data_IF_322109469405
#
_entry.id   IF_322109469405
#
_cell.length_a   1.000
_cell.length_b   1.000
_cell.length_c   1.000
_cell.angle_alpha   90.00
_cell.angle_beta   90.00
_cell.angle_gamma   90.00
#
_symmetry.space_group_name_H-M   'P 1'
#
loop_
_entity.id
_entity.type
_entity.pdbx_description
1 polymer ?
#
# COMPACT_ATOMS: atom_id res chain seq x y z
N UNK A 1 -14.47 3.23 28.75
CA UNK A 1 -13.24 3.86 28.91
C UNK A 1 -13.21 4.00 27.21
N UNK A 2 -12.79 5.30 27.18
CA UNK A 2 -12.25 5.74 25.56
C UNK A 2 -10.83 4.94 25.37
N UNK A 3 -11.13 4.63 23.97
CA UNK A 3 -9.89 3.29 23.27
C UNK A 3 -8.51 4.25 22.75
N UNK A 4 -7.25 4.05 23.73
CA UNK A 4 -6.07 4.73 23.59
C UNK A 4 -5.86 4.88 21.88
N UNK A 5 -6.80 4.30 21.07
CA UNK A 5 -6.27 4.27 19.79
C UNK A 5 -7.36 5.66 19.00
N UNK A 6 -7.99 5.57 19.47
CA UNK A 6 -9.20 6.43 18.70
C UNK A 6 -8.87 8.02 19.41
N UNK A 7 -8.66 8.94 17.94
CA UNK A 7 -9.01 10.32 18.23
C UNK A 7 -9.21 10.99 16.84
N UNK A 8 -10.38 11.87 17.13
CA UNK A 8 -11.15 12.88 16.09
C UNK A 8 -10.07 13.72 15.57
N UNK A 9 -8.55 14.01 15.99
CA UNK A 9 -7.67 15.16 15.84
C UNK A 9 -7.65 14.83 14.30
N UNK A 10 -7.22 15.63 13.21
CA UNK A 10 -6.85 15.73 12.28
C UNK A 10 -5.26 16.30 12.12
N UNK A 11 -4.33 15.39 11.89
CA UNK A 11 -2.99 16.11 12.28
C UNK A 11 -2.01 16.50 10.75
N UNK A 12 -0.98 17.46 10.73
CA UNK A 12 -0.96 18.30 9.64
C UNK A 12 0.64 18.69 10.31
N UNK A 13 1.70 18.29 9.18
CA UNK A 13 3.10 18.54 9.16
C UNK A 13 3.20 20.08 9.06
N UNK A 14 3.95 20.67 10.40
CA UNK A 14 4.47 22.24 10.00
C UNK A 14 5.16 21.82 8.91
N UNK A 15 5.25 23.40 8.26
CA UNK A 15 5.87 23.36 7.06
C UNK A 15 6.58 24.66 6.71
N UNK A 16 7.33 25.36 5.83
CA UNK A 16 7.70 26.53 6.07
C UNK A 16 9.41 26.42 6.63
N UNK A 17 9.99 27.40 6.50
CA UNK A 17 11.94 27.01 7.17
C UNK A 17 11.62 27.33 8.48
N UNK A 18 10.84 27.94 9.28
CA UNK A 18 10.17 27.97 10.63
C UNK A 18 10.66 26.56 11.52
N UNK A 19 11.37 26.15 12.40
CA UNK A 19 11.14 24.58 13.20
C UNK A 19 11.10 24.92 14.19
N UNK A 20 9.77 23.94 14.78
CA UNK A 20 10.09 23.43 16.62
C UNK A 20 10.61 23.00 16.72
N UNK A 21 10.95 22.03 16.37
CA UNK A 21 12.26 20.79 17.19
C UNK A 21 13.77 21.78 17.21
N UNK A 22 14.78 21.80 17.72
CA UNK A 22 16.24 22.25 17.71
C UNK A 22 17.08 21.62 16.71
N UNK A 23 16.51 21.46 15.61
CA UNK A 23 17.22 21.16 14.85
C UNK A 23 16.37 20.65 13.37
N UNK A 24 16.86 20.68 12.41
CA UNK A 24 16.42 19.91 11.54
C UNK A 24 16.49 18.73 11.32
N UNK A 25 17.56 17.88 11.93
CA UNK A 25 17.56 16.52 12.14
C UNK A 25 16.72 15.91 13.05
N UNK A 26 15.71 16.93 13.91
CA UNK A 26 15.11 15.99 14.97
C UNK A 26 13.33 16.78 14.20
N UNK A 27 13.30 18.03 13.58
CA UNK A 27 12.31 18.56 12.71
C UNK A 27 11.88 17.93 11.88
N UNK A 28 12.53 16.76 10.60
CA UNK A 28 12.53 16.23 10.23
C UNK A 28 11.37 14.81 10.35
N UNK A 29 11.73 14.14 11.23
CA UNK A 29 11.20 12.72 11.83
C UNK A 29 10.20 13.26 12.48
N UNK A 30 9.67 14.39 13.17
CA UNK A 30 8.52 14.92 13.30
C UNK A 30 7.93 15.70 12.59
N UNK A 31 7.86 15.81 11.47
CA UNK A 31 7.00 16.45 10.29
C UNK A 31 6.91 15.09 9.69
N UNK A 32 8.05 14.33 9.09
CA UNK A 32 7.73 13.13 8.92
C UNK A 32 6.50 11.96 9.56
N UNK A 33 6.38 11.85 10.96
CA UNK A 33 5.28 11.22 11.72
C UNK A 33 4.46 11.93 11.55
N UNK A 34 4.12 13.15 11.69
CA UNK A 34 2.95 14.04 11.28
C UNK A 34 2.41 13.76 9.80
N UNK A 35 2.51 14.10 9.10
CA UNK A 35 2.91 13.43 7.24
C UNK A 35 2.33 12.11 7.12
N UNK A 36 2.68 11.13 8.21
CA UNK A 36 2.35 9.71 8.36
C UNK A 36 0.89 9.82 8.59
N UNK A 37 0.14 10.39 8.94
CA UNK A 37 -1.24 10.66 9.45
C UNK A 37 -2.13 11.98 8.74
N UNK A 38 -1.81 12.63 7.73
CA UNK A 38 -2.04 13.16 7.21
C UNK A 38 -3.62 12.73 6.71
N UNK A 39 -4.80 13.27 6.72
CA UNK A 39 -5.56 13.08 6.17
C UNK A 39 -5.95 12.52 4.89
N UNK A 40 -5.69 13.23 4.27
CA UNK A 40 -4.90 12.38 2.75
C UNK A 40 -3.82 11.85 2.14
N UNK A 41 -2.68 11.47 3.54
CA UNK A 41 -2.25 10.39 3.10
C UNK A 41 -2.21 9.26 4.12
N UNK A 42 -3.36 9.17 5.10
CA UNK A 42 -3.19 7.86 6.07
C UNK A 42 -4.64 7.31 5.64
N UNK A 43 -4.80 6.22 6.12
CA UNK A 43 -6.21 5.08 5.27
C UNK A 43 -7.10 5.79 6.22
N UNK A 44 -6.29 5.44 7.93
CA UNK A 44 -7.62 5.63 9.26
C UNK A 44 -6.66 6.87 9.86
N UNK A 45 -6.18 8.41 9.86
CA UNK A 45 -5.52 8.58 10.90
C UNK A 45 -5.96 8.65 12.41
N UNK A 46 -6.86 9.04 12.13
CA UNK A 46 -8.50 8.85 13.73
C UNK A 46 -7.40 7.76 14.40
N UNK A 47 -7.28 6.39 14.24
CA UNK A 47 -6.99 5.09 14.56
C UNK A 47 -5.48 5.09 14.35
N UNK A 48 -5.22 6.19 13.93
CA UNK A 48 -3.36 5.94 13.70
C UNK A 48 -2.89 5.29 12.77
N UNK A 49 -3.66 4.58 11.97
CA UNK A 49 -3.73 3.56 11.04
C UNK A 49 -3.11 3.92 9.63
N UNK A 50 -2.12 3.94 9.20
CA UNK A 50 -1.63 4.74 7.91
C UNK A 50 -1.76 3.78 6.72
N UNK A 51 -1.33 2.57 6.54
CA UNK A 51 -1.60 1.48 5.46
C UNK A 51 -1.80 0.40 5.56
N UNK A 52 -2.21 -0.31 4.99
CA UNK A 52 -1.85 -1.89 4.98
C UNK A 52 -2.85 -2.77 6.53
N UNK A 53 -3.96 -3.02 6.10
CA UNK A 53 -4.46 -3.48 7.42
C UNK A 53 -4.42 -2.40 8.52
N UNK A 54 -4.03 -3.12 9.78
CA UNK A 54 -3.46 -2.18 11.02
C UNK A 54 -1.90 -1.60 11.04
N UNK A 55 -1.56 -1.08 9.76
CA UNK A 55 -0.57 -0.82 10.18
C UNK A 55 -0.44 0.52 10.36
N UNK A 56 0.29 0.79 11.83
CA UNK A 56 -0.01 2.16 13.05
C UNK A 56 1.33 2.99 12.70
N UNK A 57 1.08 4.33 12.30
CA UNK A 57 2.44 5.23 13.38
C UNK A 57 2.89 5.34 14.40
N UNK A 58 2.19 5.67 15.33
CA UNK A 58 2.28 4.99 16.85
C UNK A 58 1.39 4.23 17.53
N UNK A 59 1.22 3.80 18.34
CA UNK A 59 0.83 2.69 19.24
C UNK A 59 -0.11 3.22 19.86
N UNK A 60 -0.01 3.96 20.78
CA UNK A 60 -1.61 4.78 21.17
C UNK A 60 -1.36 6.40 20.91
N UNK A 61 -2.59 7.49 20.92
CA UNK A 61 -2.50 8.75 21.14
C UNK A 61 -1.51 9.63 21.96
N UNK A 62 -1.51 8.76 23.19
CA UNK A 62 -0.27 9.16 24.57
C UNK A 62 1.11 9.22 23.89
N UNK A 63 1.20 8.16 23.28
CA UNK A 63 2.65 7.69 22.48
C UNK A 63 2.77 8.49 21.53
N UNK A 64 1.88 8.78 20.85
CA UNK A 64 2.17 9.74 19.67
C UNK A 64 2.88 11.03 20.45
N UNK A 65 1.92 11.61 20.67
CA UNK A 65 2.07 12.96 22.03
C UNK A 65 3.59 12.56 22.61
N UNK A 66 3.68 12.15 23.10
CA UNK A 66 5.22 11.97 24.08
C UNK A 66 6.25 11.52 22.94
N UNK A 67 6.31 11.05 21.71
CA UNK A 67 6.90 11.63 20.20
C UNK A 67 6.93 12.18 19.85
N UNK A 68 6.15 13.33 20.18
CA UNK A 68 6.35 14.94 19.03
C UNK A 68 7.15 15.47 20.41
N UNK A 69 6.27 15.35 21.44
CA UNK A 69 7.23 16.22 22.38
C UNK A 69 9.13 15.86 23.01
N UNK A 70 9.44 14.37 22.45
CA UNK A 70 10.17 13.74 22.76
C UNK A 70 11.18 14.76 21.70
N UNK A 71 10.47 14.64 20.41
CA UNK A 71 11.61 15.46 18.87
C UNK A 71 11.56 16.75 19.28
N UNK A 72 10.47 17.50 19.52
CA UNK A 72 11.03 18.61 20.12
C UNK A 72 11.82 19.52 21.24
N UNK A 73 12.63 18.00 22.09
CA UNK A 73 13.34 18.61 23.09
C UNK A 73 14.56 17.46 22.75
N UNK A 74 14.95 16.89 21.92
CA UNK A 74 16.23 16.49 21.51
C UNK A 74 16.99 16.91 21.26
N UNK A 75 18.30 16.57 21.55
CA UNK A 75 19.49 17.21 21.13
C UNK A 75 20.08 16.92 20.21
N UNK A 76 21.16 17.33 19.07
CA UNK A 76 22.15 17.03 18.12
C UNK A 76 22.85 16.17 18.61
N UNK A 77 23.23 15.35 19.79
CA UNK A 77 23.87 14.51 20.31
C UNK A 77 23.00 13.52 20.99
N UNK A 78 22.07 13.67 20.79
CA UNK A 78 20.98 12.53 21.71
C UNK A 78 19.78 11.50 21.00
N UNK A 79 19.64 10.29 20.65
CA UNK A 79 18.68 9.62 20.36
C UNK A 79 17.63 9.22 21.18
N UNK A 80 16.50 9.44 20.07
CA UNK A 80 15.31 8.61 20.96
C UNK A 80 14.78 7.19 20.45
N UNK A 81 14.83 6.32 21.19
CA UNK A 81 14.48 4.54 20.78
C UNK A 81 12.86 4.83 21.13
N UNK A 82 12.35 4.06 19.84
CA UNK A 82 10.96 3.78 19.64
C UNK A 82 10.71 2.35 19.95
N UNK A 83 10.20 1.91 20.63
CA UNK A 83 9.92 0.20 20.54
C UNK A 83 8.61 -0.02 20.15
N UNK A 84 8.35 -0.55 18.95
CA UNK A 84 6.77 -0.65 18.46
C UNK A 84 5.61 0.57 18.81
N UNK A 85 6.35 1.48 18.26
CA UNK A 85 5.55 2.87 18.61
C UNK A 85 5.34 3.67 19.83
N UNK A 86 5.99 3.60 20.47
CA UNK A 86 6.26 3.90 21.98
C UNK A 86 8.02 4.29 22.51
N UNK A 87 7.70 5.75 22.54
CA UNK A 87 8.93 6.29 22.92
C UNK A 87 9.66 5.82 24.06
N UNK A 88 10.38 4.87 24.29
CA UNK A 88 11.16 4.06 25.19
C UNK A 88 12.16 4.85 25.92
N UNK A 89 12.78 5.38 25.78
CA UNK A 89 13.85 6.32 26.23
C UNK A 89 14.82 7.39 25.39
N UNK A 90 15.68 7.76 25.78
CA UNK A 90 16.62 8.94 25.27
C UNK A 90 18.13 9.10 26.00
N UNK A 91 19.00 8.81 25.34
CA UNK A 91 20.94 8.50 25.57
C UNK A 91 21.50 9.55 24.78
N UNK A 92 22.72 9.66 25.26
CA UNK A 92 23.53 10.42 24.80
C UNK A 92 24.50 9.76 23.60
N UNK A 93 24.48 10.03 22.56
CA UNK A 93 24.99 9.49 21.15
C UNK A 93 26.07 10.55 20.56
N UNK A 94 26.14 10.88 19.69
CA UNK A 94 26.68 12.03 18.66
C UNK A 94 26.31 12.39 17.38
N UNK A 95 26.50 13.48 17.02
CA UNK A 95 25.93 14.28 16.31
C UNK A 95 25.93 13.42 14.78
N UNK A 96 26.71 12.72 14.34
CA UNK A 96 26.58 12.05 13.55
C UNK A 96 25.80 10.49 13.49
N UNK A 97 24.93 10.36 14.51
CA UNK A 97 24.47 9.07 14.99
C UNK A 97 23.12 9.62 14.18
N UNK A 98 22.00 8.51 14.03
CA UNK A 98 20.62 8.51 13.85
C UNK A 98 19.87 9.42 15.16
N UNK A 99 19.10 10.15 14.86
CA UNK A 99 18.15 11.20 16.19
C UNK A 99 17.31 9.94 16.46
N UNK A 100 16.86 8.79 15.75
CA UNK A 100 15.60 8.20 16.33
C UNK A 100 16.51 6.56 15.55
N UNK A 101 16.16 6.08 16.23
CA UNK A 101 16.15 4.53 16.12
C UNK A 101 14.94 3.68 16.51
N UNK A 102 14.33 3.03 15.56
CA UNK A 102 13.26 2.20 15.62
C UNK A 102 13.00 0.54 15.50
N UNK A 103 12.32 0.53 16.29
CA UNK A 103 12.46 -1.56 16.13
C UNK A 103 10.88 -1.76 16.67
N UNK A 104 10.03 -2.03 15.44
CA UNK A 104 8.47 -2.43 15.58
C UNK A 104 7.93 -3.77 15.26
N UNK A 105 7.41 -4.12 16.01
CA UNK A 105 7.02 -5.81 15.56
C UNK A 105 7.72 -7.09 15.88
N UNK A 106 9.05 -6.75 16.22
CA UNK A 106 9.61 -7.97 16.19
C UNK A 106 9.01 -8.86 17.13
N UNK A 107 9.02 -10.27 17.04
CA UNK A 107 8.68 -11.40 17.74
C UNK A 107 9.80 -12.41 17.84
N UNK A 108 10.22 -13.21 18.95
CA UNK A 108 11.01 -14.27 18.45
C UNK A 108 10.75 -15.10 17.88
N UNK A 109 11.05 -16.13 16.45
CA UNK A 109 10.49 -16.66 15.82
C UNK A 109 9.16 -17.55 16.37
N UNK A 110 9.42 -18.71 17.20
CA UNK A 110 8.52 -19.63 17.64
C UNK A 110 6.86 -18.96 18.09
N UNK A 111 7.11 -17.60 18.26
CA UNK A 111 5.95 -16.76 18.32
C UNK A 111 5.85 -15.69 17.52
N UNK A 112 6.33 -15.73 16.45
CA UNK A 112 5.86 -14.42 15.18
C UNK A 112 4.87 -15.12 14.26
N UNK A 113 3.68 -14.97 14.73
CA UNK A 113 2.29 -15.53 14.73
C UNK A 113 1.71 -14.03 14.87
N UNK A 114 0.58 -14.24 14.16
CA UNK A 114 -0.53 -13.10 14.39
C UNK A 114 -1.56 -13.73 15.74
N UNK A 115 -1.69 -14.70 16.38
CA UNK A 115 -2.59 -14.84 17.00
C UNK A 115 -1.53 -14.05 18.32
N UNK A 116 -0.26 -14.40 18.38
CA UNK A 116 0.48 -13.86 19.47
C UNK A 116 0.57 -12.61 19.40
N UNK A 117 0.61 -12.05 17.87
CA UNK A 117 1.10 -10.40 17.89
C UNK A 117 -0.41 -9.87 18.53
N UNK A 118 -1.93 -9.96 18.72
CA UNK A 118 -2.88 -9.99 18.59
C UNK A 118 -3.04 -9.86 20.16
N UNK A 119 -2.81 -10.80 21.18
CA UNK A 119 -2.88 -11.28 22.42
C UNK A 119 -1.65 -9.73 22.91
N UNK A 120 -0.70 -9.63 22.55
CA UNK A 120 0.28 -8.45 22.82
C UNK A 120 -0.52 -7.25 22.72
N UNK A 121 -1.23 -6.70 21.25
CA UNK A 121 -1.63 -5.82 21.01
C UNK A 121 -3.02 -5.37 21.90
N UNK A 122 -3.92 -6.38 22.51
CA UNK A 122 -5.16 -6.32 23.69
C UNK A 122 -4.21 -6.13 24.89
N UNK A 123 -3.07 -6.50 25.29
CA UNK A 123 -2.45 -5.83 26.40
C UNK A 123 -1.87 -4.34 26.55
N UNK A 124 -2.06 -4.14 25.04
CA UNK A 124 -1.15 -2.70 24.97
C UNK A 124 0.60 -2.91 24.50
N UNK A 125 0.67 -4.14 24.38
CA UNK A 125 2.34 -4.60 24.65
C UNK A 125 3.22 -4.20 22.70
N UNK A 126 1.97 -4.10 21.87
CA UNK A 126 2.33 -4.35 19.94
C UNK A 126 1.83 -2.98 19.39
N UNK A 127 2.63 -3.30 18.42
CA UNK A 127 2.15 -2.52 17.45
C UNK A 127 2.04 -2.74 15.84
N UNK A 128 1.82 -2.50 14.84
CA UNK A 128 2.04 -3.46 13.59
C UNK A 128 2.42 -1.72 12.89
N UNK A 129 3.86 -2.24 12.79
CA UNK A 129 4.91 -1.44 12.16
C UNK A 129 4.41 -0.84 10.18
N UNK A 130 4.10 -2.72 9.95
CA UNK A 130 4.35 -2.54 8.27
C UNK A 130 6.00 -2.01 8.08
N UNK A 131 6.33 -1.63 6.95
CA UNK A 131 7.11 -1.25 6.43
C UNK A 131 7.40 0.71 6.66
N UNK A 132 6.64 1.20 6.34
CA UNK A 132 6.73 2.76 6.39
C UNK A 132 5.66 3.35 6.84
N UNK A 133 4.95 2.76 7.58
CA UNK A 133 4.02 3.21 8.49
C UNK A 133 4.34 3.89 10.20
N UNK A 134 5.23 2.76 10.51
CA UNK A 134 5.84 3.07 11.84
C UNK A 134 7.20 3.50 11.88
N UNK A 135 7.68 3.85 10.56
CA UNK A 135 8.94 4.11 10.33
C UNK A 135 9.03 5.65 9.54
N UNK A 136 7.95 5.58 9.53
CA UNK A 136 7.88 7.66 9.39
C UNK A 136 8.32 7.68 8.01
N UNK A 137 7.78 7.39 7.01
CA UNK A 137 8.48 7.57 5.52
C UNK A 137 7.38 7.41 4.68
N UNK A 138 5.76 6.96 5.05
CA UNK A 138 4.88 7.18 3.87
C UNK A 138 4.64 8.27 3.06
N UNK A 139 4.17 8.45 1.86
CA UNK A 139 3.88 9.70 1.06
C UNK A 139 2.65 9.10 0.20
N UNK A 140 1.61 8.64 0.33
CA UNK A 140 0.61 8.29 -0.03
C UNK A 140 0.79 6.68 -0.59
N UNK A 141 0.19 7.10 -1.84
CA UNK A 141 0.22 6.03 -2.65
C UNK A 141 1.19 5.94 -3.95
N UNK A 142 1.78 6.89 -3.91
CA UNK A 142 2.90 7.04 -4.58
C UNK A 142 3.97 6.51 -4.50
N UNK A 143 4.12 6.07 -2.84
CA UNK A 143 5.25 5.42 -2.38
C UNK A 143 5.66 4.13 -3.12
N UNK A 144 4.28 3.33 -3.59
CA UNK A 144 4.86 2.06 -4.39
C UNK A 144 4.19 1.90 -6.27
N UNK A 145 3.84 3.43 -6.08
CA UNK A 145 3.75 3.63 -7.79
C UNK A 145 4.35 2.78 -8.74
N UNK A 146 5.84 3.44 -8.33
CA UNK A 146 6.49 3.33 -9.31
C UNK A 146 7.66 1.65 -9.39
N UNK A 147 7.27 0.62 -8.34
CA UNK A 147 7.83 -0.24 -8.48
C UNK A 147 6.48 -1.14 -9.01
N UNK A 148 4.93 -0.72 -8.94
CA UNK A 148 4.01 -1.09 -10.03
C UNK A 148 3.96 -0.65 -10.95
N UNK A 149 3.96 -0.09 -12.16
CA UNK A 149 4.14 0.60 -13.10
C UNK A 149 5.81 -0.59 -13.25
N UNK A 150 6.93 -0.91 -12.76
CA UNK A 150 8.18 -1.15 -13.19
C UNK A 150 7.75 -3.00 -13.47
N UNK A 151 6.92 -3.02 -12.99
CA UNK A 151 6.19 -4.78 -13.00
C UNK A 151 5.34 -5.13 -13.88
N UNK A 152 4.26 -4.09 -14.19
CA UNK A 152 3.45 -4.25 -15.20
C UNK A 152 4.42 -4.01 -16.30
N UNK A 153 5.52 -2.56 -16.56
CA UNK A 153 6.00 -2.71 -17.77
C UNK A 153 7.00 -4.04 -18.26
N UNK A 154 7.56 -4.68 -17.07
CA UNK A 154 8.40 -5.74 -17.41
C UNK A 154 7.51 -7.26 -18.03
N UNK A 155 6.30 -7.31 -16.76
CA UNK A 155 5.96 -8.35 -17.72
C UNK A 155 4.87 -7.79 -18.62
N UNK A 156 4.78 -7.34 -19.19
CA UNK A 156 4.50 -6.36 -21.10
C UNK A 156 5.62 -6.51 -21.69
N UNK A 157 6.91 -6.38 -21.06
CA UNK A 157 8.25 -6.50 -21.93
C UNK A 157 8.67 -8.55 -22.53
N UNK A 158 7.98 -8.88 -21.25
CA UNK A 158 8.36 -10.55 -21.06
C UNK A 158 7.12 -11.26 -21.95
N UNK A 159 6.01 -10.70 -22.02
CA UNK A 159 4.74 -11.35 -22.48
C UNK A 159 4.20 -10.62 -23.58
N UNK A 160 4.04 -9.56 -23.90
CA UNK A 160 3.87 -8.19 -25.00
C UNK A 160 4.41 -7.67 -25.29
N UNK A 161 5.52 -8.16 -25.61
CA UNK A 161 6.79 -7.15 -26.38
C UNK A 161 7.09 -5.98 -26.22
N UNK A 162 6.62 -5.53 -24.71
CA UNK A 162 7.12 -4.23 -24.32
C UNK A 162 5.69 -3.24 -24.77
N UNK A 163 4.84 -3.58 -25.40
CA UNK A 163 3.41 -3.01 -25.62
C UNK A 163 2.22 -3.48 -24.95
N UNK A 164 1.57 -2.94 -24.11
CA UNK A 164 0.34 -3.56 -23.67
C UNK A 164 -0.53 -2.06 -24.19
N UNK A 165 -0.85 -1.87 -24.86
CA UNK A 165 -1.81 -1.14 -25.17
C UNK A 165 -3.14 -1.74 -26.07
N UNK A 166 -4.43 -1.67 -25.74
CA UNK A 166 -4.75 -2.32 -26.12
C UNK A 166 -5.26 -3.97 -24.67
N UNK A 167 -4.74 -4.03 -24.41
CA UNK A 167 -4.26 -4.85 -23.04
C UNK A 167 -4.54 -4.46 -21.76
N UNK A 168 -5.48 -5.35 -21.35
CA UNK A 168 -5.73 -4.86 -19.60
C UNK A 168 -5.65 -5.57 -18.43
N UNK A 169 -5.55 -5.29 -17.08
CA UNK A 169 -4.85 -5.77 -16.22
C UNK A 169 -6.31 -6.11 -15.27
N UNK A 170 -6.19 -6.91 -14.90
CA UNK A 170 -7.46 -7.69 -13.79
C UNK A 170 -7.00 -7.47 -12.25
N UNK A 171 -7.06 -6.98 -11.49
CA UNK A 171 -6.59 -6.66 -9.93
C UNK A 171 -8.10 -6.70 -8.79
N UNK A 172 -7.41 -6.75 -7.44
CA UNK A 172 -8.23 -6.69 -6.67
C UNK A 172 -7.49 -5.68 -5.32
N UNK A 173 -8.01 -5.13 -4.84
CA UNK A 173 -7.78 -3.81 -3.21
C UNK A 173 -7.17 -2.73 -3.87
N UNK A 174 -7.73 -1.53 -3.67
CA UNK A 174 -7.40 -0.18 -3.67
C UNK A 174 -7.25 0.48 -1.91
N UNK A 175 -6.70 0.05 -1.20
CA UNK A 175 -6.26 0.47 0.06
C UNK A 175 -5.28 1.10 -0.23
N UNK A 176 -4.40 1.73 0.67
CA UNK A 176 -3.30 2.89 0.51
C UNK A 176 -2.31 2.63 -0.41
N UNK A 177 -2.35 1.45 -0.91
CA UNK A 177 -1.03 0.70 -1.46
C UNK A 177 -2.08 0.07 -2.85
N UNK A 178 -2.44 -0.38 -2.58
CA UNK A 178 -3.57 -1.43 -3.84
C UNK A 178 -4.32 -0.08 -4.75
N UNK A 179 -4.43 1.09 -4.17
CA UNK A 179 -4.49 1.81 -4.99
C UNK A 179 -3.67 2.53 -6.01
N UNK A 180 -2.63 2.47 -5.85
CA UNK A 180 -1.61 2.61 -7.11
C UNK A 180 -1.90 1.31 -7.96
N UNK A 181 -2.16 0.49 -8.12
CA UNK A 181 -1.92 -0.82 -9.52
C UNK A 181 -2.95 0.22 -11.01
N UNK A 182 -4.38 0.76 -10.51
CA UNK A 182 -5.10 1.34 -12.28
C UNK A 182 -4.18 2.54 -12.63
N UNK A 183 -3.45 3.37 -11.75
CA UNK A 183 -3.00 4.06 -12.19
C UNK A 183 -1.28 3.55 -12.82
N UNK A 184 -0.88 2.63 -11.98
CA UNK A 184 0.33 1.92 -12.55
C UNK A 184 -0.15 1.25 -13.90
N UNK A 185 -0.68 0.58 -13.94
CA UNK A 185 -1.33 0.02 -15.10
C UNK A 185 -1.38 1.09 -16.30
N UNK A 186 -2.21 2.03 -16.09
CA UNK A 186 -2.59 3.58 -17.05
C UNK A 186 -1.28 4.15 -17.66
N UNK A 187 -0.31 4.25 -16.64
CA UNK A 187 1.30 4.51 -17.10
C UNK A 187 2.11 3.99 -17.68
N UNK A 188 1.75 2.22 -17.56
CA UNK A 188 2.22 1.33 -18.50
C UNK A 188 1.17 1.12 -19.89
N UNK A 189 0.69 2.00 -20.15
CA UNK A 189 -0.52 1.92 -21.21
C UNK A 189 -1.41 0.63 -21.54
N UNK A 190 -1.62 0.18 -20.28
CA UNK A 190 -2.66 -1.10 -20.11
C UNK A 190 -3.98 -0.54 -19.24
N UNK A 191 -5.14 -0.86 -19.76
CA UNK A 191 -6.68 -0.87 -18.99
C UNK A 191 -6.60 -1.64 -17.69
N UNK A 192 -7.10 -1.12 -16.57
CA UNK A 192 -7.12 -1.66 -15.54
C UNK A 192 -8.84 -1.91 -14.84
N UNK A 193 -8.99 -2.76 -14.15
CA UNK A 193 -10.27 -3.58 -13.71
C UNK A 193 -9.97 -3.85 -12.48
N UNK A 194 -10.06 -3.04 -11.12
CA UNK A 194 -9.62 -3.61 -10.01
C UNK A 194 -10.88 -3.36 -9.07
N UNK A 195 -11.00 -4.38 -8.55
CA UNK A 195 -11.97 -5.19 -7.74
C UNK A 195 -11.70 -4.60 -6.26
N UNK A 196 -12.60 -3.74 -5.50
CA UNK A 196 -12.93 -3.39 -4.37
C UNK A 196 -14.18 -3.42 -3.21
N UNK A 197 -14.18 -3.74 -2.25
CA UNK A 197 -16.02 -4.11 -1.37
C UNK A 197 -15.58 -3.04 -0.94
N UNK A 198 -15.14 -2.16 -0.25
CA UNK A 198 -15.28 -1.19 0.38
C UNK A 198 -15.24 0.15 -0.70
N UNK A 199 -16.34 0.78 -1.01
CA UNK A 199 -16.82 1.64 -1.86
C UNK A 199 -16.30 3.55 -0.89
N UNK A 200 -16.08 3.44 -0.06
CA UNK A 200 -15.25 4.35 0.61
C UNK A 200 -13.31 4.23 0.06
N UNK A 201 -12.85 3.60 -0.18
CA UNK A 201 -11.50 3.37 -0.97
C UNK A 201 -11.60 3.34 -2.16
N UNK A 202 -12.82 3.04 -2.55
CA UNK A 202 -12.72 3.13 -4.62
C UNK A 202 -12.90 4.96 -4.27
N UNK A 203 -13.64 5.33 -4.02
CA UNK A 203 -13.71 6.70 -3.97
C UNK A 203 -12.85 8.22 -3.26
N UNK A 204 -11.77 7.40 -2.18
CA UNK A 204 -10.64 8.10 -2.36
C UNK A 204 -9.67 7.72 -3.47
N UNK A 205 -9.72 6.76 -3.90
CA UNK A 205 -9.19 6.86 -5.29
C UNK A 205 -9.44 7.87 -6.50
N UNK A 206 -10.57 7.79 -6.47
CA UNK A 206 -11.01 8.66 -7.65
C UNK A 206 -10.82 10.23 -7.08
N UNK A 207 -10.85 10.99 -6.26
CA UNK A 207 -11.05 12.04 -5.48
C UNK A 207 -9.24 12.37 -5.77
N UNK A 208 -8.20 11.18 -5.65
CA UNK A 208 -6.66 11.46 -5.53
C UNK A 208 -6.57 10.97 -6.92
N UNK A 209 -7.38 11.14 -7.98
CA UNK A 209 -6.98 10.19 -9.27
C UNK A 209 -6.15 9.09 -9.51
N UNK A 210 -6.63 8.20 -8.42
CA UNK A 210 -5.20 6.84 -9.03
C UNK A 210 -6.29 6.07 -9.90
N UNK A 211 -7.63 6.47 -9.92
CA UNK A 211 -8.52 5.42 -10.83
C UNK A 211 -9.38 6.35 -11.73
N UNK A 212 -9.78 5.80 -13.14
CA UNK A 212 -10.84 6.97 -13.53
C UNK A 212 -12.13 6.97 -13.33
N UNK A 213 -12.75 5.74 -13.64
CA UNK A 213 -14.15 5.68 -13.00
C UNK A 213 -14.44 4.29 -12.10
N UNK A 214 -15.79 4.46 -11.44
CA UNK A 214 -16.19 3.34 -10.42
C UNK A 214 -17.91 2.88 -10.96
N UNK A 215 -18.03 1.63 -11.11
CA UNK A 215 -19.21 0.86 -11.09
C UNK A 215 -19.68 -0.46 -10.12
N UNK A 216 -20.42 -0.38 -10.14
CA UNK A 216 -21.08 -1.82 -8.74
C UNK A 216 -21.67 -2.84 -10.29
N UNK A 217 -21.08 -2.75 -11.75
CA UNK A 217 -21.82 -3.88 -12.30
C UNK A 217 -20.70 -4.15 -13.05
N UNK A 218 -19.99 -5.46 -13.05
CA UNK A 218 -19.53 -6.73 -13.87
C UNK A 218 -19.81 -6.33 -15.23
N UNK A 219 -21.11 -6.13 -15.75
CA UNK A 219 -21.47 -6.24 -17.03
C UNK A 219 -20.99 -4.79 -17.80
N UNK A 220 -21.49 -3.68 -17.07
CA UNK A 220 -20.78 -2.50 -17.49
C UNK A 220 -19.16 -2.05 -16.94
N UNK A 221 -18.60 -2.73 -16.32
CA UNK A 221 -16.63 -2.45 -16.09
C UNK A 221 -16.52 -3.21 -17.51
N UNK A 222 -16.76 -4.71 -17.90
CA UNK A 222 -16.38 -5.39 -18.80
C UNK A 222 -16.78 -4.49 -20.42
N UNK A 223 -18.15 -3.77 -20.57
CA UNK A 223 -18.34 -2.75 -21.56
C UNK A 223 -17.49 -1.86 -21.64
N UNK A 224 -16.46 -1.22 -20.75
CA UNK A 224 -16.00 0.13 -20.31
C UNK A 224 -14.42 -0.70 -20.80
N UNK A 225 -13.90 -2.06 -20.44
CA UNK A 225 -12.87 -2.43 -20.39
C UNK A 225 -12.97 -2.28 -22.38
N UNK A 226 -14.30 -3.47 -22.66
CA UNK A 226 -13.66 -3.13 -24.25
C UNK A 226 -13.52 -2.34 -24.83
N UNK A 227 -14.52 -1.38 -24.52
CA UNK A 227 -14.63 0.25 -25.28
C UNK A 227 -13.34 0.51 -25.15
N UNK A 228 -12.58 0.83 -23.70
CA UNK A 228 -11.44 1.22 -23.94
C UNK A 228 -9.95 0.53 -24.86
N UNK A 229 -10.44 -0.73 -24.35
CA UNK A 229 -8.71 -1.67 -25.25
C UNK A 229 -9.45 -1.23 -26.84
N UNK A 230 -10.73 -1.60 -26.91
CA UNK A 230 -10.46 -1.23 -28.60
C UNK A 230 -10.65 0.02 -29.31
N UNK A 231 -10.08 1.10 -28.52
CA UNK A 231 -9.93 2.19 -28.73
C UNK A 231 -8.59 2.60 -29.03
N UNK A 232 -8.06 1.69 -28.32
CA UNK A 232 -6.45 2.31 -27.93
C UNK A 232 -5.55 2.85 -26.71
N UNK A 233 -7.32 3.36 -25.72
CA UNK A 233 -6.99 4.08 -24.58
C UNK A 233 -6.28 3.51 -23.78
N UNK A 234 -5.67 3.73 -22.54
CA UNK A 234 -5.44 3.33 -21.32
C UNK A 234 -5.98 4.12 -20.06
N UNK A 235 -7.51 3.55 -19.66
CA UNK A 235 -8.36 3.68 -18.19
C UNK A 235 -8.46 2.66 -17.31
N UNK A 236 -9.13 3.56 -16.16
CA UNK A 236 -9.43 2.10 -15.16
C UNK A 236 -10.46 2.34 -14.56
N UNK A 237 -10.67 1.07 -14.47
CA UNK A 237 -12.32 1.06 -13.63
C UNK A 237 -12.08 0.56 -12.33
N UNK A 238 -12.83 0.98 -11.46
CA UNK A 238 -12.73 0.76 -9.70
C UNK A 238 -14.10 -0.12 -10.22
N UNK A 239 -14.43 -1.72 -9.80
CA UNK A 239 -15.62 -2.63 -9.80
C UNK A 239 -16.13 -2.70 -7.82
N UNK A 240 -16.88 -1.81 -7.53
CA UNK A 240 -17.88 -2.36 -6.22
C UNK A 240 -17.80 -3.98 -6.52
N UNK A 241 -17.09 -4.74 -5.45
CA UNK A 241 -17.76 -6.25 -5.08
C UNK A 241 -16.65 -6.74 -4.65
N UNK A 242 -16.98 -7.88 -4.49
CA UNK A 242 -16.06 -8.94 -3.43
C UNK A 242 -15.13 -10.21 -4.40
N UNK A 243 -13.60 -9.65 -4.15
CA UNK A 243 -12.80 -10.42 -5.53
C UNK A 243 -12.93 -12.10 -5.69
N UNK A 244 -13.38 -12.47 -4.30
CA UNK A 244 -13.83 -13.86 -3.95
C UNK A 244 -15.12 -14.30 -4.94
N UNK A 245 -15.65 -13.07 -4.98
CA UNK A 245 -17.19 -13.49 -6.08
C UNK A 245 -16.58 -13.40 -7.74
N UNK A 246 -15.79 -12.00 -7.85
CA UNK A 246 -16.17 -11.43 -9.35
C UNK A 246 -14.72 -12.21 -10.10
N UNK A 247 -13.53 -12.78 -9.05
CA UNK A 247 -12.90 -13.43 -10.14
C UNK A 247 -13.02 -14.55 -10.22
N UNK A 248 -13.73 -15.06 -9.91
CA UNK A 248 -13.77 -16.73 -9.66
C UNK A 248 -15.26 -16.29 -11.02
N UNK A 249 -15.98 -15.40 -11.00
CA UNK A 249 -17.14 -15.65 -12.26
C UNK A 249 -16.29 -15.10 -13.33
N UNK A 250 -15.33 -14.35 -13.56
CA UNK A 250 -14.80 -13.60 -14.68
C UNK A 250 -14.27 -15.33 -15.39
N UNK A 251 -13.54 -15.44 -14.73
CA UNK A 251 -13.14 -17.14 -14.92
C UNK A 251 -13.79 -17.83 -15.26
N UNK A 252 -15.14 -18.08 -15.11
CA UNK A 252 -16.43 -19.01 -15.19
C UNK A 252 -16.83 -18.32 -16.38
N UNK A 253 -17.19 -17.07 -16.71
CA UNK A 253 -17.14 -16.56 -18.13
C UNK A 253 -16.19 -16.45 -19.03
N UNK A 254 -15.32 -16.85 -19.06
CA UNK A 254 -14.52 -17.45 -19.56
C UNK A 254 -13.65 -16.10 -20.55
N UNK A 255 -13.72 -14.98 -20.44
CA UNK A 255 -13.23 -13.53 -19.92
C UNK A 255 -12.10 -13.51 -19.76
N UNK A 256 -10.94 -13.25 -20.74
CA UNK A 256 -9.41 -13.54 -21.06
C UNK A 256 -8.81 -11.78 -20.23
N UNK A 257 -8.95 -11.19 -19.03
CA UNK A 257 -7.43 -10.17 -18.80
C UNK A 257 -6.39 -10.88 -19.69
N UNK A 258 -5.35 -9.97 -19.73
CA UNK A 258 -4.01 -9.66 -20.24
C UNK A 258 -2.96 -10.25 -19.08
N UNK A 259 -3.13 -9.63 -17.86
CA UNK A 259 -2.19 -9.77 -16.59
C UNK A 259 -3.30 -10.03 -15.80
N UNK A 260 -2.84 -10.71 -14.29
CA UNK A 260 -4.26 -10.92 -13.29
C UNK A 260 -3.16 -10.91 -12.07
N UNK A 261 -3.72 -10.58 -11.13
CA UNK A 261 -2.98 -10.35 -9.91
C UNK A 261 -3.79 -9.95 -8.76
N UNK A 262 -3.15 -9.69 -7.93
CA UNK A 262 -3.66 -9.54 -5.87
C UNK A 262 -3.37 -8.31 -5.19
N UNK A 263 -4.14 -7.38 -5.12
CA UNK A 263 -3.37 -6.42 -3.82
C UNK A 263 -4.33 -6.11 -2.66
N UNK A 264 -5.15 -6.97 -2.20
CA UNK A 264 -5.77 -7.15 -0.96
C UNK A 264 -4.95 -7.12 -0.12
N UNK A 265 -5.68 -7.08 1.47
CA UNK A 265 -4.88 -6.84 2.71
C UNK A 265 -4.79 -8.36 2.93
N UNK A 266 -4.22 -9.10 2.36
CA UNK A 266 -4.41 -10.84 2.40
C UNK A 266 -3.22 -11.40 3.84
N UNK A 267 -2.28 -10.27 4.18
CA UNK A 267 -1.35 -10.81 4.82
C UNK A 267 -2.04 -10.82 6.10
N UNK A 268 -3.44 -10.07 6.43
CA UNK A 268 -3.86 -9.93 7.54
C UNK A 268 -5.34 -10.15 7.77
N UNK A 269 -5.82 -11.77 8.07
CA UNK A 269 -7.17 -12.44 7.39
C UNK A 269 -8.05 -11.56 7.93
N UNK A 270 -7.75 -11.11 9.32
CA UNK A 270 -9.10 -10.15 10.24
C UNK A 270 -9.62 -9.02 9.96
N UNK A 271 -8.30 -7.98 9.50
CA UNK A 271 -8.31 -7.34 9.23
C UNK A 271 -8.62 -6.60 7.85
N UNK A 272 -8.27 -7.60 6.71
CA UNK A 272 -7.98 -6.92 5.56
C UNK A 272 -8.23 -7.73 4.06
N UNK A 273 -9.34 -8.76 4.71
CA UNK A 273 -10.18 -9.48 3.53
C UNK A 273 -11.13 -9.82 3.46
N UNK A 274 -12.34 -9.39 3.07
CA UNK A 274 -14.02 -9.56 3.43
C UNK A 274 -14.13 -10.57 3.21
N UNK A 275 -14.64 -11.56 4.06
CA UNK A 275 -15.06 -12.96 3.56
C UNK A 275 -16.54 -12.51 2.36
N UNK A 276 -16.21 -13.86 1.58
CA UNK A 276 -17.32 -14.49 0.73
C UNK A 276 -18.59 -14.35 1.63
N UNK A 277 -19.74 -13.14 0.30
CA UNK A 277 -21.05 -13.54 1.37
C UNK A 277 -21.30 -12.44 2.16
N UNK A 278 -20.43 -11.81 2.72
CA UNK A 278 -20.14 -10.54 3.78
C UNK A 278 -20.46 -9.55 3.28
N UNK A 279 -21.05 -8.35 4.06
CA UNK A 279 -20.94 -7.06 3.42
C UNK A 279 -19.89 -6.34 4.83
N UNK A 280 -19.34 -5.38 4.14
CA UNK A 280 -18.14 -4.35 4.95
C UNK A 280 -18.75 -3.86 6.08
N UNK A 281 -20.07 -4.02 6.59
CA UNK A 281 -20.20 -3.07 7.94
C UNK A 281 -20.42 -4.55 8.88
N UNK A 282 -20.90 -5.40 8.39
CA UNK A 282 -21.25 -7.21 9.57
C UNK A 282 -19.65 -7.46 9.78
N UNK A 283 -18.65 -7.21 8.64
CA UNK A 283 -17.63 -7.90 8.90
C UNK A 283 -16.49 -6.69 9.54
N UNK A 284 -16.55 -5.88 9.51
CA UNK A 284 -15.97 -4.99 10.68
C UNK A 284 -16.55 -4.87 12.15
N UNK A 285 -17.38 -4.79 12.66
CA UNK A 285 -18.04 -5.55 13.31
C UNK A 285 -17.85 -6.42 14.56
N UNK A 286 -17.57 -7.33 13.05
CA UNK A 286 -17.02 -8.79 13.81
C UNK A 286 -15.53 -9.08 13.64
N UNK A 287 -14.70 -8.34 13.30
CA UNK A 287 -13.38 -8.34 13.79
C UNK A 287 -13.49 -8.16 15.40
N UNK A 288 -14.23 -7.27 15.81
CA UNK A 288 -13.93 -7.41 17.07
C UNK A 288 -14.74 -8.48 18.12
N UNK A 289 -16.24 -8.74 17.54
CA UNK A 289 -17.01 -9.31 18.19
C UNK A 289 -16.63 -11.25 18.24
N UNK A 290 -16.33 -11.31 16.88
CA UNK A 290 -15.64 -12.86 16.52
C UNK A 290 -14.73 -13.06 15.72
N UNK A 291 -12.77 -12.40 16.00
CA UNK A 291 -12.35 -12.28 14.83
C UNK A 291 -11.44 -13.67 14.58
N UNK A 292 -12.17 -15.16 15.06
CA UNK A 292 -11.75 -15.94 14.77
C UNK A 292 -12.61 -16.53 13.71
N UNK A 293 -13.86 -16.57 14.23
CA UNK A 293 -14.77 -16.28 12.85
C UNK A 293 -14.30 -15.95 11.41
N UNK A 294 -14.32 -14.36 11.67
CA UNK A 294 -13.33 -13.46 10.50
C UNK A 294 -12.10 -14.54 10.02
N UNK A 295 -11.33 -14.75 10.60
CA UNK A 295 -9.97 -15.75 10.08
C UNK A 295 -10.27 -16.24 9.27
N UNK A 296 -11.16 -17.60 9.70
CA UNK A 296 -11.63 -18.95 9.16
C UNK A 296 -11.88 -18.49 7.87
N UNK A 297 -13.28 -17.56 7.57
CA UNK A 297 -13.98 -17.12 6.44
C UNK A 297 -13.68 -16.52 5.76
N UNK A 298 -12.54 -15.53 5.95
CA UNK A 298 -11.70 -15.21 5.48
C UNK A 298 -10.24 -16.20 4.49
N UNK A 299 -10.06 -16.35 5.03
CA UNK A 299 -9.23 -17.53 4.49
C UNK A 299 -9.71 -18.73 3.42
N UNK A 300 -10.98 -19.00 3.75
CA UNK A 300 -11.74 -19.74 3.15
C UNK A 300 -12.15 -18.94 1.72
N UNK A 301 -12.35 -17.75 1.98
CA UNK A 301 -12.82 -16.80 0.59
C UNK A 301 -11.10 -16.56 -0.63
N UNK A 302 -10.07 -16.46 0.12
CA UNK A 302 -8.73 -16.45 -0.54
C UNK A 302 -8.58 -17.06 -1.11
N UNK A 303 -8.76 -18.54 -0.31
CA UNK A 303 -8.89 -19.64 -1.18
C UNK A 303 -9.78 -20.00 -2.93
N UNK A 304 -10.50 -19.45 -3.00
CA UNK A 304 -11.25 -19.85 -3.87
C UNK A 304 -11.43 -18.63 -4.51
N UNK A 305 -10.74 -16.99 -4.50
CA UNK A 305 -10.02 -16.44 -5.19
C UNK A 305 -8.59 -16.56 -5.76
N UNK A 306 -7.92 -17.52 -4.93
CA UNK A 306 -6.68 -18.06 -5.50
C UNK A 306 -6.84 -18.98 -6.62
N UNK A 307 -8.20 -20.29 -6.29
CA UNK A 307 -8.21 -21.39 -7.47
C UNK A 307 -8.94 -20.35 -8.28
N UNK A 308 -9.36 -19.42 -8.62
CA UNK A 308 -9.87 -18.22 -10.04
C UNK A 308 -8.53 -18.25 -10.62
N UNK A 309 -7.61 -17.71 -9.40
CA UNK A 309 -6.17 -16.83 -10.41
C UNK A 309 -5.43 -17.86 -10.92
N UNK A 310 -4.77 -19.38 -10.43
CA UNK A 310 -4.83 -20.72 -11.04
C UNK A 310 -5.34 -21.13 -12.16
N UNK A 311 -7.05 -21.03 -12.57
CA UNK A 311 -7.80 -20.84 -13.38
C UNK A 311 -6.93 -20.04 -14.64
N UNK A 312 -7.05 -18.73 -14.31
CA UNK A 312 -6.12 -17.81 -15.30
C UNK A 312 -4.84 -18.29 -16.14
N UNK A 313 -4.17 -18.27 -14.95
CA UNK A 313 -2.27 -19.28 -14.92
C UNK A 313 -2.65 -20.60 -16.07
N UNK A 314 -3.38 -21.22 -15.91
CA UNK A 314 -3.33 -22.29 -16.75
C UNK A 314 -3.97 -22.45 -17.84
N UNK A 315 -5.11 -21.46 -18.25
CA UNK A 315 -5.07 -20.69 -19.41
C UNK A 315 -3.98 -19.83 -20.45
N UNK A 316 -2.87 -19.73 -19.69
CA UNK A 316 -2.04 -18.76 -20.27
C UNK A 316 -2.08 -17.19 -19.98
N UNK A 317 -2.66 -16.63 -19.19
CA UNK A 317 -2.39 -15.26 -19.00
C UNK A 317 -2.12 -15.38 -17.67
N UNK A 318 -1.16 -14.73 -17.76
CA UNK A 318 0.54 -13.72 -16.93
C UNK A 318 -0.15 -13.57 -15.56
N UNK A 319 -0.16 -14.36 -14.73
CA UNK A 319 -0.86 -14.26 -13.46
C UNK A 319 0.72 -14.45 -12.46
N UNK A 320 0.37 -13.17 -11.31
CA UNK A 320 1.25 -13.18 -10.21
C UNK A 320 0.80 -12.46 -8.74
N UNK A 321 1.59 -12.85 -7.71
CA UNK A 321 1.46 -12.68 -6.53
C UNK A 321 1.88 -11.20 -6.27
N UNK A 322 1.32 -9.96 -5.96
CA UNK A 322 1.58 -9.35 -5.43
C UNK A 322 2.64 -8.53 -4.27
N UNK A 323 2.60 -9.59 -3.25
CA UNK A 323 3.94 -9.65 -2.00
C UNK A 323 2.79 -9.75 -1.20
N UNK A 324 1.47 -9.70 -1.27
CA UNK A 324 0.41 -10.05 0.03
C UNK A 324 0.05 -11.25 0.56
N UNK A 325 1.41 -12.21 0.55
CA UNK A 325 1.05 -13.63 1.05
C UNK A 325 0.04 -14.55 0.69
N UNK A 326 -1.16 -14.29 -0.02
CA UNK A 326 -2.45 -14.38 -0.67
C UNK A 326 -2.16 -16.29 -0.78
N UNK A 327 -1.09 -16.67 -1.66
CA UNK A 327 -0.94 -17.65 -2.23
C UNK A 327 -0.39 -19.36 -0.96
N UNK A 328 0.08 -18.60 0.03
CA UNK A 328 0.19 -18.78 1.31
C UNK A 328 -0.35 -19.26 2.35
N UNK A 329 -1.37 -18.18 2.42
CA UNK A 329 -2.95 -18.61 3.07
C UNK A 329 -3.96 -19.68 2.40
N UNK A 330 -3.92 -19.56 0.77
CA UNK A 330 -4.37 -20.72 0.29
C UNK A 330 -4.27 -22.07 0.35
N UNK A 331 -2.89 -22.15 0.09
CA UNK A 331 -2.19 -23.25 0.21
C UNK A 331 -2.20 -23.90 1.47
N UNK A 332 -1.90 -23.04 2.75
CA UNK A 332 -3.09 -23.24 4.54
C UNK A 332 -4.32 -23.62 4.04
N UNK A 333 -4.79 -23.17 3.64
CA UNK A 333 -6.71 -23.68 2.98
C UNK A 333 -6.77 -25.43 2.49
N UNK A 334 -5.24 -25.62 2.11
CA UNK A 334 -5.36 -27.03 1.29
C UNK A 334 -5.55 -26.63 -0.24
N UNK A 335 -5.10 -25.32 -0.76
CA UNK A 335 -4.98 -25.47 -2.20
C UNK A 335 -3.28 -25.49 -2.59
N UNK A 336 -3.43 -27.41 -3.04
CA UNK A 336 -1.66 -27.88 -2.91
C UNK A 336 -0.79 -26.96 -4.16
N UNK A 337 -1.93 -26.30 -5.30
CA UNK A 337 -1.40 -25.75 -6.59
C UNK A 337 -1.32 -23.97 -6.01
N UNK A 338 -1.66 -23.59 -5.16
CA UNK A 338 -1.61 -22.25 -4.79
C UNK A 338 -0.36 -21.47 -5.41
N UNK A 339 0.72 -22.05 -5.42
CA UNK A 339 2.10 -21.50 -5.84
C UNK A 339 2.37 -21.90 -7.01
N UNK A 340 1.39 -22.45 -8.40
CA UNK A 340 1.54 -22.19 -9.50
C UNK A 340 2.00 -20.80 -10.00
N UNK A 341 1.63 -19.97 -9.92
CA UNK A 341 1.88 -18.38 -10.09
C UNK A 341 3.20 -18.08 -9.61
N UNK A 342 4.40 -17.50 -10.05
CA UNK A 342 5.23 -16.97 -9.17
C UNK A 342 4.88 -15.57 -8.72
N UNK A 343 5.64 -15.06 -7.33
CA UNK A 343 5.73 -13.63 -6.76
C UNK A 343 6.17 -12.66 -7.99
N UNK A 344 5.94 -11.41 -7.97
CA UNK A 344 6.54 -10.35 -8.94
C UNK A 344 8.18 -10.13 -8.24
N UNK A 345 8.68 -10.68 -7.56
CA UNK A 345 10.15 -9.95 -6.97
C UNK A 345 10.62 -10.75 -8.12
N UNK A 346 10.79 -12.26 -7.97
CA UNK A 346 11.45 -13.16 -8.45
C UNK A 346 11.20 -13.58 -10.42
N UNK A 347 10.06 -12.69 -10.25
CA UNK A 347 9.54 -12.96 -12.37
C UNK A 347 10.03 -11.37 -12.76
N UNK A 348 9.99 -10.50 -12.07
CA UNK A 348 10.20 -9.35 -12.57
C UNK A 348 11.42 -8.35 -12.14
N UNK A 349 10.95 -8.47 -10.94
CA UNK A 349 12.15 -6.87 -9.84
C UNK A 349 12.70 -7.27 -9.67
N UNK A 350 13.54 -8.52 -9.06
CA UNK A 350 14.81 -9.35 -8.87
C UNK A 350 16.14 -8.53 -9.87
N UNK A 351 16.25 -8.23 -11.07
CA UNK A 351 17.17 -7.61 -11.88
C UNK A 351 17.39 -6.05 -11.59
N UNK A 352 16.51 -5.48 -11.12
CA UNK A 352 16.60 -4.11 -10.69
C UNK A 352 17.40 -4.28 -9.17
N UNK A 353 16.81 -5.02 -8.19
CA UNK A 353 17.67 -5.50 -7.16
C UNK A 353 19.08 -5.52 -7.40
N UNK A 354 19.33 -6.14 -8.47
CA UNK A 354 20.59 -7.09 -8.68
C UNK A 354 22.00 -5.62 -8.71
N UNK A 355 20.97 -4.16 -9.28
CA UNK A 355 21.95 -3.20 -9.55
C UNK A 355 21.94 -1.87 -8.49
N UNK A 356 20.93 -2.71 -7.32
CA UNK A 356 20.96 -1.85 -6.17
C UNK A 356 19.94 -0.66 -6.49
N UNK A 357 18.97 -0.84 -7.65
CA UNK A 357 17.93 -0.04 -8.12
C UNK A 357 16.35 -0.48 -6.77
N UNK A 358 15.99 0.49 -6.31
CA UNK A 358 14.89 0.01 -5.39
C UNK A 358 13.89 1.40 -5.54
N UNK A 359 12.84 1.25 -4.03
CA UNK A 359 11.89 2.43 -3.95
C UNK A 359 12.68 3.58 -3.28
N UNK A 360 13.50 3.93 -4.13
CA UNK A 360 14.04 5.49 -3.53
C UNK A 360 13.28 6.68 -3.73
N UNK A 361 13.40 7.38 -2.81
CA UNK A 361 12.28 8.83 -2.80
C UNK A 361 12.52 10.13 -1.62
N UNK A 362 12.23 10.82 -2.30
CA UNK A 362 12.29 12.30 -0.98
C UNK A 362 11.24 12.28 -0.80
N UNK A 363 11.08 14.40 -0.18
CA UNK A 363 9.89 14.50 0.52
C UNK A 363 10.87 16.00 1.11
N UNK A 364 9.59 16.89 0.81
CA UNK A 364 10.27 18.41 0.60
C UNK A 364 9.50 18.54 1.55
N UNK A 365 10.06 19.29 2.62
CA UNK A 365 9.94 19.41 4.57
C UNK A 365 9.36 21.21 4.37
N UNK A 366 9.65 21.67 3.11
CA UNK A 366 9.18 22.95 2.91
C UNK A 366 7.17 23.11 2.93
N UNK A 367 6.99 21.66 2.63
CA UNK A 367 5.37 21.92 1.84
C UNK A 367 5.08 22.26 0.15
N UNK A 368 6.10 23.21 -0.34
CA UNK A 368 6.62 23.63 -1.43
C UNK A 368 6.67 22.57 -2.83
N UNK A 369 5.51 22.49 -3.61
CA UNK A 369 5.33 21.44 -4.89
C UNK A 369 6.55 22.11 -5.42
N UNK A 370 7.18 23.30 -5.82
CA UNK A 370 8.22 23.60 -6.49
C UNK A 370 9.36 23.16 -6.34
N UNK A 371 9.25 22.86 -5.15
CA UNK A 371 10.82 21.99 -4.47
C UNK A 371 10.61 20.09 -5.78
N UNK A 372 10.34 19.88 -5.18
CA UNK A 372 10.10 18.45 -6.45
C UNK A 372 10.15 19.08 -7.48
N UNK A 373 9.53 19.66 -8.36
CA UNK A 373 9.76 19.94 -9.41
C UNK A 373 10.86 20.53 -10.18
N UNK A 374 11.64 21.15 -9.08
CA UNK A 374 13.36 21.53 -9.16
C UNK A 374 14.19 19.94 -8.99
N UNK A 375 14.05 18.98 -8.13
CA UNK A 375 14.64 17.80 -8.07
C UNK A 375 14.24 17.09 -8.99
N UNK A 376 12.79 16.84 -9.85
CA UNK A 376 12.64 15.99 -11.05
C UNK A 376 13.73 16.65 -12.20
N UNK A 377 13.73 17.74 -12.36
CA UNK A 377 14.50 18.98 -13.04
C UNK A 377 15.82 18.26 -12.55
N UNK A 378 16.69 18.52 -11.57
CA UNK A 378 17.88 18.12 -11.33
C UNK A 378 18.12 16.41 -11.48
N UNK A 379 17.54 15.95 -11.48
CA UNK A 379 17.65 13.97 -11.88
C UNK A 379 17.36 14.09 -12.98
N UNK A 380 17.16 14.50 -14.22
CA UNK A 380 16.83 14.76 -15.36
C UNK A 380 18.27 15.24 -16.12
N UNK A 381 18.85 16.39 -15.59
CA UNK A 381 20.22 17.17 -15.92
C UNK A 381 21.05 15.80 -15.20
N UNK A 382 21.01 15.05 -14.17
CA UNK A 382 22.02 14.38 -13.89
C UNK A 382 22.05 12.41 -14.53
N UNK A 383 21.15 12.28 -15.16
CA UNK A 383 20.98 11.01 -15.34
C UNK A 383 20.42 10.66 -16.89
N UNK A 384 21.26 10.13 -18.21
CA UNK A 384 20.22 10.38 -18.87
C UNK A 384 20.09 9.05 -19.00
N UNK A 385 18.53 8.73 -18.66
CA UNK A 385 17.95 7.80 -18.79
C UNK A 385 16.71 7.76 -19.70
N UNK A 386 16.09 7.65 -20.96
CA UNK A 386 14.74 7.99 -21.37
C UNK A 386 13.34 7.06 -20.61
N UNK A 387 13.71 6.40 -19.77
CA UNK A 387 12.88 5.79 -19.38
C UNK A 387 12.50 5.86 -17.90
N UNK A 388 13.82 6.48 -17.53
CA UNK A 388 13.45 7.09 -16.12
C UNK A 388 12.84 8.39 -16.50
N UNK A 389 13.58 9.28 -17.42
CA UNK A 389 12.54 10.98 -18.01
C UNK A 389 10.52 10.95 -18.20
N UNK A 390 10.60 9.73 -19.02
CA UNK A 390 9.31 9.97 -19.05
C UNK A 390 8.44 8.93 -17.50
N UNK A 391 8.89 8.31 -16.53
CA UNK A 391 8.81 8.17 -15.28
C UNK A 391 8.29 9.23 -14.92
N UNK A 392 9.49 10.45 -14.69
CA UNK A 392 9.08 11.73 -13.86
C UNK A 392 7.97 12.80 -14.76
N UNK A 393 7.80 12.86 -16.00
CA UNK A 393 6.79 13.12 -16.93
C UNK A 393 6.00 13.03 -16.18
N UNK A 394 5.37 11.57 -16.53
CA UNK A 394 3.97 10.98 -15.87
C UNK A 394 3.84 11.35 -14.43
N UNK A 395 4.94 10.82 -13.74
CA UNK A 395 4.50 11.41 -12.12
C UNK A 395 4.07 12.90 -12.20
N UNK A 396 4.55 13.80 -12.76
CA UNK A 396 4.37 15.36 -13.04
C UNK A 396 2.77 15.06 -13.24
N UNK A 397 2.42 14.83 -14.04
CA UNK A 397 1.10 15.00 -14.80
C UNK A 397 -0.18 14.10 -14.59
N UNK A 398 0.68 12.77 -13.33
CA UNK A 398 -0.65 12.15 -13.01
C UNK A 398 -0.47 11.90 -11.83
N UNK A 399 -0.12 12.15 -10.94
CA UNK A 399 0.79 11.73 -9.91
C UNK A 399 0.23 13.23 -9.17
N UNK A 400 -0.73 13.49 -8.39
CA UNK A 400 -1.10 14.10 -7.21
C UNK A 400 -0.35 13.99 -6.01
N UNK A 401 0.21 15.32 -5.31
CA UNK A 401 0.77 15.23 -4.19
C UNK A 401 -0.30 14.46 -2.83
N UNK A 402 -0.05 13.99 -1.94
CA UNK A 402 -0.76 13.84 -0.64
C UNK A 402 0.50 14.12 0.51
N UNK A 403 -0.33 15.09 1.12
CA UNK A 403 0.53 15.42 2.12
C UNK A 403 1.37 16.54 1.79
N UNK A 404 2.88 16.24 2.46
CA UNK A 404 3.61 16.74 1.91
C UNK A 404 4.69 16.13 0.78
N UNK A 405 4.58 17.80 -0.32
CA UNK A 405 5.33 16.48 -1.75
C UNK A 405 6.50 16.02 -1.60
N UNK A 406 5.99 14.85 -1.92
CA UNK A 406 7.25 13.80 -2.18
C UNK A 406 7.33 12.80 -3.53
#
# INVERSE_FOLDING_TARGET
MTDPRHNIRDVFPPTGPEITAKSWLTEAPMRMLMNNLHPDVAESPHELVVYGGIGRAARTWADFDAIVAALEGLEDTETLLVQSGKPVGIFGTHKDAPRVLIANSNLVPNWANWNHFNELDRKGLAMYGQMTAGSWIYIGTQGIVQGTYETFMEAGRQHYGGNLNGRWILTSGLGGMGGAQPLAAVMAGACCLAVECDETRADFRLRTRYVDEKTDSLDEALEMIERWTGAGEAKSVALIGNAADVVPELASRGVRPDIVTDQTSAHDPIHGYLPQGWNVADWRERQESDPKAVEEAARASMKVHVAAMVDFWTRGVPTLDYGNNIRQVAQEEGLENAFAFPGFVPAYIRPLFCRGVGPFRWCALSGDPEDIYKTDAKVKELVDDPHLHNWLDMARERISFQGLPA
#
